data_IF_743675865494
#
_entry.id   IF_743675865494
#
_cell.length_a   1.000
_cell.length_b   1.000
_cell.length_c   1.000
_cell.angle_alpha   90.00
_cell.angle_beta   90.00
_cell.angle_gamma   90.00
#
_symmetry.space_group_name_H-M   'P 1'
#
loop_
_entity.id
_entity.type
_entity.pdbx_description
1 polymer ?
#
# COMPACT_ATOMS: atom_id res chain seq x y z
N UNK A 1 -6.90 -26.38 -68.52
CA UNK A 1 -8.64 -26.51 -69.09
C UNK A 1 -8.34 -25.46 -68.16
N UNK A 2 -8.87 -24.65 -68.65
CA UNK A 2 -9.88 -23.63 -69.12
C UNK A 2 -11.11 -23.20 -67.35
N UNK A 3 -11.15 -21.69 -66.90
CA UNK A 3 -11.31 -21.06 -68.00
C UNK A 3 -11.82 -19.77 -66.75
N UNK A 4 -11.41 -18.45 -66.71
CA UNK A 4 -12.23 -17.40 -66.95
C UNK A 4 -13.05 -17.05 -65.94
N UNK A 5 -13.82 -15.78 -65.86
CA UNK A 5 -13.77 -14.22 -66.38
C UNK A 5 -14.96 -13.61 -64.81
N UNK A 6 -14.17 -12.52 -64.85
CA UNK A 6 -14.29 -11.02 -65.15
C UNK A 6 -15.78 -10.34 -64.00
N UNK A 7 -14.66 -9.41 -63.66
CA UNK A 7 -14.95 -7.56 -63.64
C UNK A 7 -16.55 -7.52 -63.09
N UNK A 8 -16.35 -6.19 -62.32
CA UNK A 8 -15.91 -4.70 -62.97
C UNK A 8 -16.63 -3.92 -61.42
N UNK A 9 -15.91 -3.07 -61.41
CA UNK A 9 -16.26 -1.75 -61.22
C UNK A 9 -17.57 -1.36 -59.80
N UNK A 10 -17.16 -0.32 -59.37
CA UNK A 10 -16.57 1.30 -59.52
C UNK A 10 -16.63 1.87 -57.93
N UNK A 11 -15.29 2.73 -58.11
CA UNK A 11 -15.29 4.18 -58.11
C UNK A 11 -16.10 4.92 -56.68
N UNK A 12 -15.45 5.41 -56.08
CA UNK A 12 -15.46 6.74 -55.12
C UNK A 12 -15.35 6.68 -53.44
N UNK A 13 -14.41 7.81 -52.88
CA UNK A 13 -14.60 8.05 -51.91
C UNK A 13 -13.65 7.73 -50.93
N UNK A 14 -12.38 8.48 -51.33
CA UNK A 14 -11.54 9.59 -50.35
C UNK A 14 -11.44 9.87 -49.17
N UNK A 15 -10.16 9.46 -48.21
CA UNK A 15 -9.51 10.17 -47.48
C UNK A 15 -10.06 9.75 -45.92
N UNK A 16 -9.48 8.70 -45.68
CA UNK A 16 -9.20 8.95 -43.58
C UNK A 16 -8.54 7.74 -43.44
N UNK A 17 -7.43 7.47 -43.88
CA UNK A 17 -6.25 6.38 -43.38
C UNK A 17 -4.92 7.32 -43.11
N UNK A 18 -4.39 7.82 -42.74
CA UNK A 18 -3.18 8.51 -41.51
C UNK A 18 -3.07 9.11 -40.59
N UNK A 19 -4.03 9.12 -39.56
CA UNK A 19 -3.97 9.06 -38.20
C UNK A 19 -3.99 8.16 -36.87
N UNK A 20 -3.71 6.93 -37.69
CA UNK A 20 -3.95 5.83 -36.27
C UNK A 20 -2.67 5.01 -35.84
N UNK A 21 -1.18 5.74 -36.50
CA UNK A 21 0.07 5.10 -36.59
C UNK A 21 1.26 6.03 -35.44
N UNK A 22 0.61 7.26 -35.44
CA UNK A 22 1.58 8.35 -34.64
C UNK A 22 1.36 7.79 -32.92
N UNK A 23 0.05 7.91 -32.81
CA UNK A 23 -0.66 7.18 -31.35
C UNK A 23 0.00 6.24 -30.65
N UNK A 24 -0.18 5.40 -31.48
CA UNK A 24 0.60 3.48 -31.53
C UNK A 24 2.21 3.23 -31.13
N UNK A 25 2.62 4.03 -31.31
CA UNK A 25 4.17 4.11 -31.20
C UNK A 25 4.49 5.31 -30.06
N UNK A 26 4.23 6.19 -29.75
CA UNK A 26 4.34 6.56 -28.34
C UNK A 26 3.75 5.79 -26.91
N UNK A 27 3.02 5.44 -26.99
CA UNK A 27 2.15 4.84 -25.76
C UNK A 27 3.15 3.21 -25.73
N UNK A 28 3.61 2.36 -26.78
CA UNK A 28 4.49 1.44 -26.55
C UNK A 28 6.10 2.10 -26.14
N UNK A 29 6.19 3.06 -26.11
CA UNK A 29 7.49 3.68 -25.46
C UNK A 29 7.06 4.26 -23.94
N UNK A 30 6.04 3.90 -23.69
CA UNK A 30 5.65 3.91 -21.88
C UNK A 30 5.03 2.71 -21.84
N UNK A 31 4.82 2.00 -22.06
CA UNK A 31 4.20 0.52 -21.48
C UNK A 31 5.57 -0.02 -22.42
N UNK A 32 6.77 -0.80 -21.50
CA UNK A 32 7.12 -1.91 -22.42
C UNK A 32 6.59 -3.10 -23.04
N UNK A 33 7.23 -3.26 -23.84
CA UNK A 33 6.68 -4.33 -24.93
C UNK A 33 6.14 -5.61 -24.73
N UNK A 34 6.27 -5.93 -23.44
CA UNK A 34 5.54 -7.33 -22.65
C UNK A 34 4.11 -7.18 -22.21
N UNK A 35 3.79 -6.16 -22.32
CA UNK A 35 2.22 -5.71 -21.55
C UNK A 35 1.08 -5.50 -22.42
N UNK A 36 1.49 -6.14 -24.14
CA UNK A 36 0.21 -6.11 -25.36
C UNK A 36 -0.22 -7.50 -25.37
N UNK A 37 -0.18 -8.07 -24.86
CA UNK A 37 -0.76 -9.54 -24.67
C UNK A 37 -1.74 -9.90 -24.14
N UNK A 38 -3.05 -9.75 -24.52
CA UNK A 38 -4.57 -10.07 -23.72
C UNK A 38 -5.23 -9.07 -22.83
N UNK A 39 -5.44 -7.69 -22.84
CA UNK A 39 -7.03 -6.54 -22.43
C UNK A 39 -7.11 -6.24 -23.79
N UNK A 40 -8.48 -6.37 -24.43
CA UNK A 40 -9.38 -5.87 -25.22
C UNK A 40 -9.60 -4.37 -24.52
N UNK A 41 -8.76 -3.12 -25.15
CA UNK A 41 -9.44 -2.18 -24.38
C UNK A 41 -10.34 -1.02 -25.74
N UNK A 42 -11.66 -0.90 -25.29
CA UNK A 42 -11.99 0.05 -26.18
C UNK A 42 -12.39 1.11 -25.64
N UNK A 43 -11.38 2.19 -26.04
CA UNK A 43 -11.32 3.37 -25.70
C UNK A 43 -12.18 4.42 -26.63
N UNK A 44 -13.37 4.91 -25.98
CA UNK A 44 -14.18 5.65 -26.20
C UNK A 44 -13.20 7.27 -26.96
N UNK A 45 -12.94 7.79 -27.86
CA UNK A 45 -12.84 8.46 -27.91
C UNK A 45 -13.30 10.00 -27.96
N UNK A 46 -14.57 9.89 -27.80
CA UNK A 46 -15.94 11.15 -27.67
C UNK A 46 -15.71 12.48 -26.81
N UNK A 47 -14.19 12.24 -25.74
CA UNK A 47 -14.32 13.69 -25.12
C UNK A 47 -12.70 13.71 -24.43
N UNK A 48 -12.07 14.52 -25.08
CA UNK A 48 -11.10 15.48 -24.94
C UNK A 48 -10.93 16.44 -25.82
N UNK A 49 -11.60 17.61 -24.98
CA UNK A 49 -10.95 18.70 -25.53
C UNK A 49 -9.90 19.66 -24.24
N UNK A 50 -8.77 19.54 -24.96
CA UNK A 50 -7.50 19.81 -24.11
C UNK A 50 -7.32 20.86 -25.01
N UNK A 51 -7.67 22.37 -23.87
CA UNK A 51 -6.95 23.77 -24.34
C UNK A 51 -5.88 24.04 -23.86
N UNK A 52 -4.78 24.13 -24.61
CA UNK A 52 -3.39 24.81 -24.45
C UNK A 52 -3.47 25.87 -24.08
N UNK A 53 -3.26 26.58 -23.11
CA UNK A 53 -2.81 28.09 -23.04
C UNK A 53 -1.41 28.21 -22.97
N UNK A 54 -0.89 28.59 -23.99
CA UNK A 54 0.61 28.73 -24.28
C UNK A 54 0.62 30.61 -23.95
N UNK A 55 1.10 30.62 -22.24
CA UNK A 55 2.31 31.54 -21.53
C UNK A 55 3.50 31.92 -22.30
N UNK A 56 3.92 33.21 -22.74
CA UNK A 56 4.59 33.52 -23.38
C UNK A 56 5.35 34.62 -21.60
N UNK A 57 6.67 33.87 -21.34
CA UNK A 57 7.50 34.26 -20.91
C UNK A 57 8.30 35.36 -21.07
N UNK A 58 8.01 36.34 -21.01
CA UNK A 58 9.53 37.13 -21.90
C UNK A 58 10.16 37.64 -20.24
N UNK A 59 11.26 37.03 -20.63
CA UNK A 59 12.67 37.74 -19.07
C UNK A 59 13.02 39.36 -19.67
N UNK A 60 13.20 39.93 -18.77
CA UNK A 60 13.83 41.19 -18.60
C UNK A 60 14.69 41.29 -17.65
N UNK A 61 15.96 41.50 -17.62
CA UNK A 61 16.83 41.63 -16.16
C UNK A 61 17.26 42.94 -15.79
N UNK A 62 17.10 43.28 -14.35
CA UNK A 62 18.13 44.61 -14.10
C UNK A 62 17.40 44.63 -12.52
N UNK A 63 17.94 44.53 -11.88
CA UNK A 63 18.79 44.80 -10.51
C UNK A 63 18.23 45.73 -9.95
N UNK A 64 18.69 46.75 -8.57
CA UNK A 64 19.30 45.89 -7.53
C UNK A 64 18.70 46.28 -6.05
N UNK A 65 19.22 45.76 -4.95
CA UNK A 65 18.99 45.92 -3.07
C UNK A 65 18.04 46.29 -2.70
N UNK A 66 17.22 46.04 -1.82
CA UNK A 66 16.58 46.29 -0.48
C UNK A 66 17.12 45.42 0.75
N UNK A 67 17.20 46.55 1.67
CA UNK A 67 18.05 46.10 3.07
C UNK A 67 17.48 45.99 3.70
N UNK A 68 18.14 44.87 4.99
CA UNK A 68 17.85 44.07 6.25
C UNK A 68 17.07 45.27 6.71
N UNK A 69 16.03 45.24 7.33
CA UNK A 69 15.75 46.07 8.53
C UNK A 69 15.54 44.77 9.82
N UNK A 70 16.45 45.12 10.33
CA UNK A 70 15.91 44.76 11.89
C UNK A 70 14.86 44.95 12.51
N UNK A 71 14.02 44.77 12.97
CA UNK A 71 13.19 44.40 14.10
C UNK A 71 13.11 44.54 15.33
N UNK A 72 13.65 45.21 16.40
CA UNK A 72 13.95 44.36 17.59
C UNK A 72 12.72 45.12 18.45
N UNK A 73 11.76 43.70 18.98
CA UNK A 73 10.95 43.62 19.78
C UNK A 73 11.43 43.59 21.08
N UNK A 74 11.10 44.78 21.70
CA UNK A 74 11.11 44.61 23.34
C UNK A 74 10.37 44.31 24.05
N UNK A 75 10.31 42.99 25.06
CA UNK A 75 9.38 42.31 26.12
C UNK A 75 9.34 44.09 27.08
N UNK A 76 8.57 43.93 27.20
CA UNK A 76 8.06 44.83 28.32
C UNK A 76 7.57 43.75 29.22
N UNK A 77 7.94 43.41 30.47
CA UNK A 77 7.86 42.76 31.56
C UNK A 77 6.73 43.51 32.19
N UNK A 78 5.83 43.27 32.22
CA UNK A 78 4.88 43.71 33.41
C UNK A 78 4.42 42.20 34.55
N UNK A 79 4.85 42.41 35.53
CA UNK A 79 4.41 42.27 36.70
C UNK A 79 3.17 42.22 36.85
N UNK A 80 2.89 40.77 37.34
CA UNK A 80 1.13 40.73 37.92
C UNK A 80 1.56 40.16 38.96
N UNK A 81 0.91 40.31 40.54
CA UNK A 81 0.81 39.79 41.52
C UNK A 81 0.34 38.27 42.01
N UNK A 82 1.27 38.20 42.93
CA UNK A 82 1.02 36.31 43.10
C UNK A 82 -0.66 36.55 43.58
N UNK A 83 -1.38 35.75 43.52
CA UNK A 83 -2.43 34.91 43.71
C UNK A 83 -1.89 33.73 44.45
N UNK A 84 -1.71 33.82 46.08
CA UNK A 84 -1.59 32.69 47.14
C UNK A 84 -3.13 31.78 46.26
N UNK A 85 -2.55 30.76 45.98
CA UNK A 85 -3.77 28.85 45.31
C UNK A 85 -3.95 29.04 46.45
N UNK A 86 -5.14 28.67 47.24
CA UNK A 86 -5.03 27.68 48.85
C UNK A 86 -5.36 26.06 48.61
N UNK A 87 -4.77 25.67 48.91
CA UNK A 87 -4.79 24.04 48.18
C UNK A 87 -5.90 23.75 48.20
N UNK A 88 -5.98 22.88 46.95
CA UNK A 88 -7.90 22.25 46.48
C UNK A 88 -7.48 21.06 47.49
N UNK A 89 -9.01 20.79 48.21
CA UNK A 89 -9.24 19.83 48.95
C UNK A 89 -9.17 18.68 47.97
N UNK A 90 -8.51 17.90 48.43
CA UNK A 90 -8.25 16.27 48.14
C UNK A 90 -9.64 15.42 48.09
N UNK A 91 -10.49 15.43 47.12
CA UNK A 91 -11.49 14.80 46.85
C UNK A 91 -11.39 12.93 47.09
N UNK A 92 -12.22 12.66 48.29
CA UNK A 92 -11.52 10.84 48.88
C UNK A 92 -12.34 10.01 47.40
N UNK A 93 -13.06 10.94 47.06
CA UNK A 93 -13.88 10.10 45.44
C UNK A 93 -12.79 9.77 44.30
N UNK A 94 -12.02 10.94 44.29
CA UNK A 94 -11.28 10.70 43.01
C UNK A 94 -10.24 9.32 43.08
N UNK A 95 -9.80 9.08 44.19
CA UNK A 95 -8.61 7.93 44.85
C UNK A 95 -9.28 6.59 44.36
N UNK A 96 -10.61 6.41 44.66
CA UNK A 96 -11.44 5.20 44.95
C UNK A 96 -11.37 4.76 42.88
N UNK A 97 -11.87 6.13 42.37
CA UNK A 97 -12.29 5.96 41.14
C UNK A 97 -10.70 5.34 40.40
N UNK A 98 -9.58 5.92 40.62
CA UNK A 98 -8.87 6.18 40.11
C UNK A 98 -8.47 4.34 40.37
N UNK A 99 -8.45 4.05 41.87
CA UNK A 99 -7.75 2.29 41.77
C UNK A 99 -8.87 1.27 41.63
N UNK A 100 -10.28 1.62 41.29
CA UNK A 100 -11.29 0.86 40.52
C UNK A 100 -10.43 0.85 39.02
N UNK A 101 -10.23 2.41 38.24
CA UNK A 101 -10.54 1.85 37.12
C UNK A 101 -8.49 1.19 36.69
N UNK A 102 -7.53 1.31 37.75
CA UNK A 102 -6.74 0.53 37.46
C UNK A 102 -6.48 -0.79 37.64
N UNK A 103 -7.61 -1.55 38.93
CA UNK A 103 -7.94 -2.84 38.78
C UNK A 103 -8.26 -3.22 37.60
N UNK A 104 -9.78 -2.72 36.84
CA UNK A 104 -10.19 -3.00 35.87
C UNK A 104 -9.40 -2.94 34.61
N UNK A 105 -8.32 -2.12 34.22
CA UNK A 105 -7.74 -2.37 33.27
C UNK A 105 -6.21 -3.73 33.27
N UNK A 106 -6.08 -3.79 34.48
CA UNK A 106 -5.10 -5.11 34.87
C UNK A 106 -5.83 -6.22 34.92
N UNK A 107 -7.62 -6.38 35.19
CA UNK A 107 -8.06 -7.22 34.54
C UNK A 107 -8.52 -7.76 33.70
N UNK A 108 -8.78 -6.48 32.69
CA UNK A 108 -8.73 -6.57 31.46
C UNK A 108 -7.78 -7.39 30.32
N UNK A 109 -6.53 -6.77 31.09
CA UNK A 109 -5.41 -6.75 30.12
C UNK A 109 -5.16 -8.65 30.26
N UNK A 110 -5.59 -9.58 31.12
CA UNK A 110 -4.79 -10.80 30.79
C UNK A 110 -6.18 -11.55 30.00
N UNK A 111 -7.21 -11.14 29.67
CA UNK A 111 -8.21 -11.98 29.13
C UNK A 111 -8.41 -11.45 27.21
N UNK A 112 -8.01 -10.26 27.09
CA UNK A 112 -8.33 -9.99 25.43
C UNK A 112 -6.81 -10.55 25.11
N UNK A 113 -6.33 -11.07 25.16
CA UNK A 113 -4.87 -11.98 24.02
C UNK A 113 -5.55 -13.05 23.39
N UNK A 114 -5.07 -13.06 22.37
CA UNK A 114 -5.81 -14.37 21.22
C UNK A 114 -4.49 -15.12 21.45
N UNK A 115 -5.02 -16.34 21.09
CA UNK A 115 -3.53 -17.81 20.43
C UNK A 115 -3.04 -17.13 18.61
N UNK A 116 -1.66 -16.60 18.48
CA UNK A 116 -1.28 -16.93 17.56
C UNK A 116 -0.88 -18.65 17.07
N UNK A 117 -1.83 -18.43 15.93
CA UNK A 117 -1.19 -19.70 15.20
C UNK A 117 0.03 -20.28 14.59
N UNK A 118 0.45 -21.45 14.53
CA UNK A 118 1.76 -21.60 14.47
C UNK A 118 1.56 -22.20 12.75
N UNK A 119 2.25 -21.28 11.83
CA UNK A 119 2.30 -21.91 10.46
C UNK A 119 2.97 -22.81 10.08
N UNK A 120 2.87 -23.42 9.37
CA UNK A 120 3.91 -24.68 8.88
C UNK A 120 4.15 -24.26 7.37
N UNK A 121 5.53 -23.93 7.20
CA UNK A 121 5.88 -23.83 6.04
C UNK A 121 6.39 -24.84 4.82
N UNK A 122 6.12 -24.77 3.82
CA UNK A 122 6.35 -26.23 3.25
C UNK A 122 7.75 -26.40 3.16
N UNK A 123 8.40 -27.84 2.86
CA UNK A 123 9.71 -28.27 3.35
C UNK A 123 11.01 -27.62 2.20
N UNK A 124 10.38 -27.05 1.16
CA UNK A 124 11.06 -25.65 0.30
C UNK A 124 11.94 -24.79 1.03
N UNK A 125 10.69 -23.96 1.89
CA UNK A 125 11.67 -23.07 2.64
C UNK A 125 12.65 -22.95 3.91
N UNK A 126 13.55 -22.18 3.92
CA UNK A 126 14.22 -21.97 4.33
C UNK A 126 14.99 -20.45 4.85
N UNK A 127 16.01 -20.31 5.47
CA UNK A 127 15.95 -19.17 6.09
C UNK A 127 15.64 -18.05 6.22
N UNK A 128 14.21 -18.38 7.52
CA UNK A 128 13.19 -17.48 6.94
C UNK A 128 13.85 -16.60 8.02
N UNK A 129 12.93 -15.32 8.00
CA UNK A 129 13.42 -14.25 8.95
C UNK A 129 11.77 -14.39 9.77
N UNK A 130 12.39 -13.16 10.79
CA UNK A 130 10.94 -13.15 11.45
C UNK A 130 9.82 -12.74 10.85
N UNK A 131 8.36 -13.48 11.32
CA UNK A 131 7.07 -12.89 10.82
C UNK A 131 6.40 -11.91 12.06
N UNK A 132 7.16 -10.02 11.43
CA UNK A 132 6.30 -9.38 12.78
C UNK A 132 6.17 -8.20 11.57
N UNK A 133 5.17 -7.17 12.54
CA UNK A 133 4.80 -6.04 12.28
C UNK A 133 5.53 -5.19 12.77
N UNK A 134 6.00 -4.48 12.10
CA UNK A 134 6.93 -3.23 12.86
C UNK A 134 6.34 -1.92 12.66
N UNK A 135 5.66 -0.99 13.90
CA UNK A 135 5.08 -0.12 14.52
C UNK A 135 5.71 0.34 15.72
N UNK A 136 6.76 1.10 15.04
CA UNK A 136 7.79 2.16 16.31
C UNK A 136 7.20 3.26 16.50
N UNK A 137 6.00 3.97 16.42
CA UNK A 137 5.24 5.21 16.68
C UNK A 137 3.55 4.88 17.29
N UNK A 138 3.26 3.19 17.29
CA UNK A 138 2.34 2.69 17.75
C UNK A 138 1.15 3.86 16.73
N UNK A 139 1.09 3.86 15.45
CA UNK A 139 0.40 4.11 14.55
C UNK A 139 -0.43 3.35 14.66
N UNK A 140 -0.87 2.02 15.31
CA UNK A 140 -1.78 1.40 14.75
C UNK A 140 -2.70 0.89 15.92
N UNK A 141 -2.25 1.64 17.06
CA UNK A 141 -2.79 1.90 18.56
C UNK A 141 -4.49 1.83 18.54
N UNK A 142 -4.71 2.88 17.82
CA UNK A 142 -6.23 3.20 17.07
C UNK A 142 -7.43 1.77 17.22
N UNK A 143 -6.57 1.23 16.43
CA UNK A 143 -7.19 0.01 15.44
C UNK A 143 -7.05 -1.25 16.10
N UNK A 144 -5.99 -1.65 16.91
CA UNK A 144 -5.70 -2.55 18.08
C UNK A 144 -6.81 -2.25 19.13
N UNK A 145 -7.33 -0.91 19.34
CA UNK A 145 -8.28 -0.77 20.77
C UNK A 145 -9.36 -1.19 20.13
N UNK A 146 -9.76 -0.93 18.75
CA UNK A 146 -11.36 -1.44 18.62
C UNK A 146 -11.37 -2.58 18.24
N UNK A 147 -10.20 -3.74 18.13
CA UNK A 147 -9.89 -4.70 17.85
C UNK A 147 -10.39 -5.47 19.57
N UNK A 148 -9.40 -5.10 20.67
CA UNK A 148 -9.79 -5.09 21.51
C UNK A 148 -11.20 -5.01 22.09
N UNK A 149 -11.95 -4.03 22.11
CA UNK A 149 -13.13 -3.71 22.29
C UNK A 149 -14.15 -4.55 21.06
N UNK A 150 -14.10 -4.87 20.71
CA UNK A 150 -14.98 -6.05 20.06
C UNK A 150 -14.79 -7.42 20.28
N UNK A 151 -13.70 -7.94 20.37
CA UNK A 151 -13.00 -8.99 21.00
C UNK A 151 -13.54 -8.99 22.70
N UNK A 152 -13.65 -8.14 23.27
CA UNK A 152 -14.11 -8.40 24.70
C UNK A 152 -15.35 -7.81 24.82
N UNK A 153 -16.03 -8.06 23.41
CA UNK A 153 -17.51 -7.84 23.59
C UNK A 153 -18.00 -6.12 24.09
N UNK A 154 -17.30 -5.47 24.41
CA UNK A 154 -17.77 -4.15 24.62
C UNK A 154 -18.06 -3.31 23.70
N UNK A 155 -17.67 -3.58 22.27
CA UNK A 155 -17.90 -3.20 20.78
C UNK A 155 -18.82 -4.00 20.10
N UNK A 156 -20.18 -3.78 19.40
CA UNK A 156 -20.49 -4.70 18.08
C UNK A 156 -20.26 -3.91 16.98
N UNK A 157 -19.79 -2.91 17.14
CA UNK A 157 -19.23 -1.87 15.48
C UNK A 157 -18.49 -2.93 14.61
N UNK A 158 -18.75 -3.03 13.72
CA UNK A 158 -18.04 -3.65 12.39
C UNK A 158 -16.81 -3.13 11.82
N UNK A 159 -15.85 -3.36 12.26
CA UNK A 159 -14.64 -2.91 11.93
C UNK A 159 -14.26 -2.70 10.66
N UNK A 160 -13.73 -1.91 9.96
CA UNK A 160 -13.45 -1.91 8.37
C UNK A 160 -12.10 -1.78 8.07
N UNK A 161 -11.43 -2.92 7.15
CA UNK A 161 -10.17 -2.76 7.17
C UNK A 161 -10.09 -2.51 4.96
N UNK A 162 -9.59 -1.64 4.90
CA UNK A 162 -9.37 -1.53 3.31
C UNK A 162 -8.30 -1.49 2.72
N UNK A 163 -8.38 -2.59 1.79
CA UNK A 163 -6.72 -3.61 1.20
C UNK A 163 -6.64 -2.86 -0.23
N UNK A 164 -5.62 -1.91 -0.42
CA UNK A 164 -5.23 -1.24 -1.95
C UNK A 164 -3.89 -2.14 -2.59
N UNK A 165 -3.62 -2.32 -3.70
CA UNK A 165 -2.57 -2.86 -4.19
C UNK A 165 -2.65 -3.15 -5.53
N UNK A 166 -2.12 -4.31 -5.52
CA UNK A 166 -1.66 -4.49 -7.43
C UNK A 166 -2.22 -5.54 -7.37
N UNK A 167 -1.50 -6.60 -8.77
CA UNK A 167 -2.54 -7.97 -8.61
C UNK A 167 -2.32 -9.30 -7.78
N UNK A 168 -1.69 -9.29 -7.00
CA UNK A 168 -1.53 -10.01 -5.93
C UNK A 168 -2.72 -9.48 -4.79
N UNK A 169 -3.02 -8.18 -4.52
CA UNK A 169 -4.42 -8.15 -3.85
C UNK A 169 -5.29 -8.48 -4.77
N UNK A 170 -5.45 -7.71 -6.20
CA UNK A 170 -6.49 -8.28 -7.13
C UNK A 170 -6.90 -10.08 -7.60
N UNK A 171 -6.15 -10.83 -7.04
CA UNK A 171 -6.25 -11.85 -6.67
C UNK A 171 -7.13 -12.98 -5.87
N UNK A 172 -7.78 -11.57 -4.90
CA UNK A 172 -8.44 -11.51 -4.08
C UNK A 172 -8.05 -12.61 -2.94
N UNK A 173 -7.29 -13.77 -3.02
CA UNK A 173 -6.68 -14.92 -1.89
C UNK A 173 -6.37 -14.29 -1.30
N UNK A 174 -4.92 -13.67 -0.90
CA UNK A 174 -4.48 -13.66 0.15
C UNK A 174 -5.33 -12.43 1.06
N UNK A 175 -6.14 -11.36 0.37
CA UNK A 175 -6.79 -10.30 1.35
C UNK A 175 -8.52 -11.46 1.83
N UNK A 176 -8.85 -12.30 1.18
CA UNK A 176 -9.77 -13.33 1.68
C UNK A 176 -9.31 -13.80 2.79
N UNK A 177 -8.27 -14.33 2.37
CA UNK A 177 -8.16 -15.43 3.59
C UNK A 177 -7.23 -14.91 4.80
N UNK A 178 -6.59 -13.43 5.15
CA UNK A 178 -6.69 -12.57 5.94
C UNK A 178 -7.67 -12.10 6.75
N UNK A 179 -8.78 -11.62 6.09
CA UNK A 179 -9.93 -11.35 6.40
C UNK A 179 -10.96 -12.45 7.03
N UNK A 180 -11.03 -13.64 6.23
CA UNK A 180 -11.59 -14.55 6.99
C UNK A 180 -11.27 -14.83 8.56
N UNK A 181 -9.71 -15.15 8.37
CA UNK A 181 -9.68 -15.44 9.76
C UNK A 181 -9.56 -14.32 10.90
N UNK A 182 -9.28 -13.05 10.61
CA UNK A 182 -9.84 -11.88 11.20
C UNK A 182 -10.74 -12.20 12.02
N UNK A 183 -12.19 -12.14 10.67
CA UNK A 183 -13.31 -12.58 11.37
C UNK A 183 -13.67 -13.67 12.45
N UNK A 184 -13.29 -14.56 11.91
CA UNK A 184 -13.11 -16.36 13.35
C UNK A 184 -12.27 -15.65 14.55
N UNK A 185 -11.52 -14.39 14.33
CA UNK A 185 -10.95 -14.22 15.61
C UNK A 185 -11.75 -12.84 16.35
N UNK A 186 -12.30 -12.15 15.82
CA UNK A 186 -12.37 -10.62 16.68
C UNK A 186 -13.61 -10.80 16.09
N UNK A 187 -14.91 -11.27 14.78
CA UNK A 187 -15.90 -11.22 14.75
C UNK A 187 -16.40 -10.02 13.87
N UNK A 188 -16.96 -9.30 13.92
CA UNK A 188 -17.75 -8.59 13.04
C UNK A 188 -16.33 -7.52 12.35
N UNK A 189 -15.62 -8.06 11.31
CA UNK A 189 -14.90 -7.22 10.37
C UNK A 189 -15.36 -7.25 9.22
N UNK A 190 -15.17 -6.50 8.17
CA UNK A 190 -15.19 -6.17 6.87
C UNK A 190 -13.71 -5.48 6.21
N UNK A 191 -13.60 -6.72 5.50
CA UNK A 191 -12.12 -6.66 4.93
C UNK A 191 -12.76 -6.49 3.26
N UNK A 192 -12.16 -5.45 2.87
CA UNK A 192 -12.30 -4.84 1.40
C UNK A 192 -10.90 -4.88 0.94
N UNK A 193 -10.90 -5.88 -0.92
CA UNK A 193 -10.12 -5.65 -1.70
C UNK A 193 -10.42 -4.59 -2.96
N UNK A 194 -9.31 -3.72 -2.64
CA UNK A 194 -9.19 -2.75 -4.18
C UNK A 194 -8.35 -2.94 -4.98
N UNK A 195 -7.40 -4.18 -5.03
CA UNK A 195 -6.35 -4.65 -6.11
C UNK A 195 -6.90 -4.26 -7.14
N UNK A 196 -5.63 -4.14 -8.01
CA UNK A 196 -5.54 -3.21 -9.83
C UNK A 196 -4.50 -4.45 -10.26
N UNK A 197 -4.40 -4.96 -11.34
CA UNK A 197 -3.85 -5.34 -12.25
C UNK A 197 -2.75 -4.33 -12.65
N UNK A 198 -1.57 -4.93 -12.33
CA UNK A 198 -0.12 -4.28 -12.87
C UNK A 198 -0.41 -2.28 -12.43
N UNK A 199 -1.18 -2.70 -10.87
CA UNK A 199 -1.09 -1.32 -10.20
C UNK A 199 0.42 -0.74 -9.75
N UNK A 200 0.71 0.48 -10.11
CA UNK A 200 2.15 1.26 -8.90
C UNK A 200 1.37 1.85 -7.84
N UNK A 201 1.69 2.40 -7.13
CA UNK A 201 1.19 3.04 -5.94
C UNK A 201 0.52 4.57 -6.68
N UNK A 202 1.19 4.41 -7.35
CA UNK A 202 0.72 6.29 -8.58
C UNK A 202 -0.77 5.54 -9.38
N UNK A 203 -0.95 4.47 -9.16
CA UNK A 203 -2.89 4.31 -9.83
C UNK A 203 -3.38 4.75 -8.77
N UNK A 204 -3.15 5.35 -7.56
CA UNK A 204 -4.10 5.29 -6.96
C UNK A 204 -4.22 6.21 -6.34
N UNK A 205 -3.08 7.49 -6.73
CA UNK A 205 -3.22 8.71 -6.36
C UNK A 205 -3.83 9.26 -7.57
N UNK A 206 -5.15 9.52 -7.68
CA UNK A 206 -6.43 9.80 -7.87
C UNK A 206 -7.53 10.28 -6.92
N UNK A 207 -8.23 11.69 -6.85
CA UNK A 207 -8.93 11.43 -6.64
C UNK A 207 -10.01 11.24 -6.23
N UNK A 208 -10.74 10.28 -7.28
CA UNK A 208 -11.85 9.81 -7.35
C UNK A 208 -11.73 8.48 -6.71
N UNK A 209 -10.48 7.81 -6.67
CA UNK A 209 -9.85 6.80 -6.11
C UNK A 209 -10.06 6.87 -4.64
N UNK A 210 -9.42 7.73 -4.02
CA UNK A 210 -8.76 7.92 -2.76
C UNK A 210 -10.79 8.67 -2.42
N UNK A 211 -11.41 9.24 -3.00
CA UNK A 211 -13.10 9.42 -2.21
C UNK A 211 -13.40 7.66 -2.37
N UNK A 212 -13.35 7.14 -3.06
CA UNK A 212 -13.84 6.06 -2.81
C UNK A 212 -13.62 4.75 -1.78
N UNK A 213 -11.99 5.01 -1.03
CA UNK A 213 -11.26 4.53 -0.40
C UNK A 213 -12.01 5.26 0.91
N UNK A 214 -12.16 6.44 1.05
CA UNK A 214 -12.26 7.19 2.11
C UNK A 214 -13.89 6.91 1.93
N UNK A 215 -14.95 6.57 0.85
CA UNK A 215 -16.14 6.87 1.47
C UNK A 215 -16.72 5.10 2.06
N UNK A 216 -15.88 4.10 2.17
CA UNK A 216 -16.07 3.12 2.50
C UNK A 216 -15.64 2.81 4.39
N UNK A 217 -14.63 3.95 4.63
CA UNK A 217 -15.15 4.60 6.42
C UNK A 217 -13.82 3.79 6.83
N UNK A 218 -13.05 3.69 6.40
CA UNK A 218 -11.75 2.30 6.80
C UNK A 218 -11.32 2.65 7.94
N UNK A 219 -11.24 1.83 8.99
CA UNK A 219 -10.72 1.87 10.45
C UNK A 219 -8.81 1.63 10.30
N UNK A 220 -8.49 0.69 9.04
CA UNK A 220 -7.34 0.64 8.61
C UNK A 220 -7.28 0.93 7.14
N UNK A 221 -5.78 1.59 6.17
CA UNK A 221 -5.95 1.31 4.90
C UNK A 221 -4.39 0.32 4.96
N UNK A 222 -4.81 -0.55 4.33
CA UNK A 222 -3.12 -1.44 4.00
C UNK A 222 -2.83 -1.23 2.68
N UNK A 223 -1.44 -1.40 2.18
CA UNK A 223 -0.82 -0.77 1.30
C UNK A 223 -0.24 -2.06 0.36
N UNK A 224 -0.55 -2.47 -0.39
CA UNK A 224 0.59 -3.44 -1.04
C UNK A 224 0.86 -3.30 -2.58
N UNK A 225 2.11 -2.75 -2.48
CA UNK A 225 2.80 -2.09 -3.56
C UNK A 225 4.55 -3.01 -3.84
N UNK A 226 4.71 -2.32 -4.66
CA UNK A 226 6.28 -2.64 -4.94
C UNK A 226 6.81 -3.84 -5.99
N UNK A 227 6.05 -4.45 -6.38
CA UNK A 227 5.82 -5.82 -7.04
C UNK A 227 6.08 -5.12 -8.51
N UNK A 228 5.60 -3.92 -9.52
CA UNK A 228 5.63 -3.09 -10.67
C UNK A 228 6.59 -2.30 -10.68
N UNK A 229 6.91 -1.54 -9.73
CA UNK A 229 7.84 -0.61 -9.42
C UNK A 229 9.01 -0.85 -9.70
N UNK A 230 9.21 -2.34 -9.01
CA UNK A 230 10.32 -3.06 -9.08
C UNK A 230 10.59 -4.23 -10.74
N UNK A 231 9.71 -3.85 -11.70
CA UNK A 231 10.01 -4.73 -12.74
C UNK A 231 9.98 -3.64 -13.58
N UNK A 232 10.14 -2.48 -13.56
CA UNK A 232 10.81 -1.38 -14.48
C UNK A 232 12.28 -1.86 -13.98
N UNK A 233 12.46 -1.81 -15.01
CA UNK A 233 14.16 -1.93 -15.43
C UNK A 233 15.02 -0.72 -15.40
N UNK A 234 14.28 0.60 -14.85
CA UNK A 234 14.91 1.79 -15.18
C UNK A 234 14.13 2.04 -13.76
N UNK A 235 14.14 1.04 -12.64
CA UNK A 235 13.55 1.52 -11.20
C UNK A 235 14.96 3.07 -10.98
N UNK A 236 14.10 3.38 -9.93
CA UNK A 236 14.76 4.55 -9.10
C UNK A 236 14.07 4.79 -7.62
N UNK A 237 15.06 4.78 -7.10
CA UNK A 237 14.47 4.69 -5.40
C UNK A 237 13.86 6.10 -4.93
N UNK A 238 14.22 7.12 -5.39
CA UNK A 238 13.76 8.10 -5.16
C UNK A 238 12.50 8.85 -6.18
N UNK A 239 12.41 8.05 -7.20
CA UNK A 239 11.08 8.23 -7.85
C UNK A 239 10.14 7.59 -6.89
N UNK A 240 10.04 5.81 -6.62
CA UNK A 240 9.61 5.53 -6.13
C UNK A 240 8.71 6.11 -4.85
N UNK A 241 9.88 6.43 -3.74
CA UNK A 241 9.82 7.35 -2.66
C UNK A 241 8.82 8.74 -3.04
N UNK A 242 8.89 9.34 -3.79
CA UNK A 242 8.00 10.15 -3.74
C UNK A 242 6.29 9.99 -4.26
N UNK A 243 6.56 8.92 -5.25
CA UNK A 243 5.64 8.21 -5.78
C UNK A 243 4.41 7.82 -3.92
N UNK A 244 5.16 7.40 -4.01
CA UNK A 244 4.94 6.58 -1.90
C UNK A 244 4.09 7.94 -1.31
N UNK A 245 4.86 8.83 -1.36
CA UNK A 245 4.85 10.49 -0.32
C UNK A 245 3.44 10.47 -1.17
N UNK A 246 3.10 11.18 -2.59
CA UNK A 246 2.00 11.15 -2.81
C UNK A 246 0.94 10.40 -2.44
N UNK A 247 0.93 9.43 -2.50
CA UNK A 247 0.16 8.54 -2.53
C UNK A 247 -0.95 8.59 -0.56
N UNK A 248 0.45 8.42 0.12
CA UNK A 248 0.19 8.49 1.30
C UNK A 248 -0.40 10.11 1.85
N UNK A 249 0.14 10.96 1.43
CA UNK A 249 -0.34 12.47 1.79
C UNK A 249 -1.68 12.57 1.32
N UNK A 250 -1.73 11.82 0.07
CA UNK A 250 -3.82 12.15 -0.56
C UNK A 250 -4.10 10.82 0.47
N UNK A 251 -4.12 10.24 0.85
CA UNK A 251 -4.82 9.56 1.96
C UNK A 251 -4.76 9.84 3.13
N UNK A 252 -3.90 10.49 3.93
CA UNK A 252 -4.18 11.00 5.08
C UNK A 252 -4.84 12.83 5.08
N UNK A 253 -4.68 13.54 4.22
CA UNK A 253 -5.60 14.74 3.78
C UNK A 253 -7.30 14.19 3.67
N UNK A 254 -7.51 12.92 3.18
CA UNK A 254 -8.75 12.64 3.05
C UNK A 254 -9.79 11.91 4.20
N UNK A 255 -8.15 11.19 5.20
CA UNK A 255 -8.68 10.03 6.06
C UNK A 255 -7.88 10.37 7.46
N UNK A 256 -7.31 11.57 7.73
CA UNK A 256 -6.64 11.89 8.70
C UNK A 256 -6.18 11.02 10.24
N UNK A 257 -7.30 10.10 10.01
CA UNK A 257 -7.02 9.85 11.50
C UNK A 257 -7.21 8.18 11.46
N UNK A 258 -6.84 7.66 10.40
CA UNK A 258 -6.89 6.13 9.58
C UNK A 258 -5.52 6.40 9.55
N UNK A 259 -5.47 4.91 10.25
CA UNK A 259 -3.81 4.27 10.44
C UNK A 259 -3.23 3.56 9.01
N UNK A 260 -2.09 3.55 8.58
CA UNK A 260 -1.92 3.32 7.20
C UNK A 260 -0.76 2.29 7.25
N UNK A 261 -1.14 0.77 6.97
CA UNK A 261 0.15 -0.24 6.86
C UNK A 261 0.69 -0.82 5.67
N UNK A 262 1.67 -0.83 5.67
CA UNK A 262 2.26 -0.88 4.45
C UNK A 262 2.81 -2.02 4.34
N UNK A 263 3.10 -3.25 3.14
CA UNK A 263 3.57 -4.79 3.27
C UNK A 263 4.28 -4.90 2.13
N UNK A 264 5.85 -5.53 2.06
CA UNK A 264 6.51 -5.54 1.30
C UNK A 264 6.06 -6.49 0.02
N UNK A 265 6.54 -6.50 -1.08
CA UNK A 265 5.94 -7.16 -2.13
C UNK A 265 7.39 -8.52 -1.76
N UNK A 266 6.29 -10.08 -2.26
CA UNK A 266 6.86 -11.78 -2.05
C UNK A 266 7.82 -11.77 -2.42
N UNK A 267 8.30 -11.41 -3.28
CA UNK A 267 9.41 -11.34 -4.97
C UNK A 267 8.63 -11.94 -5.78
N UNK A 268 9.70 -11.33 -6.86
CA UNK A 268 9.12 -12.14 -8.32
C UNK A 268 10.82 -12.10 -8.95
N UNK A 269 10.54 -12.94 -10.00
CA UNK A 269 11.39 -13.16 -10.94
C UNK A 269 11.33 -11.53 -12.61
N UNK A 270 12.31 -11.61 -12.84
CA UNK A 270 12.69 -10.96 -14.03
C UNK A 270 12.70 -11.80 -15.13
N UNK A 271 11.84 -11.96 -16.55
CA UNK A 271 11.74 -12.56 -17.60
C UNK A 271 12.59 -11.96 -18.63
N UNK A 272 13.79 -12.64 -19.33
CA UNK A 272 14.16 -12.58 -20.47
C UNK A 272 13.73 -13.32 -21.77
N UNK A 273 13.51 -12.61 -22.67
CA UNK A 273 13.34 -13.30 -24.01
C UNK A 273 14.96 -13.43 -24.65
N UNK A 274 15.27 -14.93 -24.77
CA UNK A 274 16.57 -15.31 -25.91
C UNK A 274 16.04 -16.68 -26.75
N UNK A 275 16.03 -15.43 -28.08
CA UNK A 275 14.74 -16.03 -29.29
C UNK A 275 13.81 -16.94 -29.37
N UNK A 276 13.62 -17.94 -28.73
CA UNK A 276 12.27 -19.06 -28.66
C UNK A 276 12.36 -19.47 -27.08
N UNK A 277 13.22 -19.38 -26.21
CA UNK A 277 13.07 -20.02 -24.60
C UNK A 277 12.89 -18.27 -24.06
N UNK A 278 12.21 -18.36 -23.18
CA UNK A 278 11.52 -17.78 -21.53
C UNK A 278 13.00 -17.86 -20.63
N UNK A 279 13.70 -17.12 -20.31
CA UNK A 279 14.65 -17.39 -19.17
C UNK A 279 14.23 -16.68 -18.10
N UNK A 280 14.12 -16.79 -16.49
CA UNK A 280 14.73 -16.48 -15.24
C UNK A 280 15.05 -16.04 -15.02
N UNK A 281 15.25 -14.92 -14.23
CA UNK A 281 16.49 -14.56 -13.23
C UNK A 281 15.61 -13.78 -11.89
N UNK A 282 16.20 -14.19 -10.47
CA UNK A 282 15.56 -12.97 -9.52
C UNK A 282 15.69 -11.82 -9.63
N UNK A 283 14.66 -10.82 -9.51
CA UNK A 283 14.39 -9.67 -9.83
C UNK A 283 15.13 -8.69 -8.52
N UNK A 284 17.15 -8.37 -9.17
CA UNK A 284 17.52 -7.88 -8.10
C UNK A 284 17.01 -6.36 -7.21
N UNK A 285 15.75 -5.69 -8.01
CA UNK A 285 15.19 -4.70 -7.88
C UNK A 285 14.38 -4.85 -6.79
N UNK A 286 13.30 -5.93 -7.11
CA UNK A 286 12.70 -6.03 -5.58
C UNK A 286 13.21 -5.89 -4.20
N UNK A 287 14.39 -6.32 -3.91
CA UNK A 287 15.16 -6.08 -2.80
C UNK A 287 15.40 -4.43 -2.35
N UNK A 288 15.62 -3.86 -3.49
CA UNK A 288 15.66 -2.46 -3.52
C UNK A 288 14.72 -1.56 -3.44
N UNK A 289 13.26 -2.08 -4.28
CA UNK A 289 12.43 -1.46 -3.71
C UNK A 289 11.71 -1.79 -2.32
N UNK A 290 12.04 -3.05 -1.71
CA UNK A 290 11.45 -3.06 -0.30
C UNK A 290 12.57 -2.55 0.38
N UNK A 291 13.71 -2.22 0.53
CA UNK A 291 14.58 -1.04 1.20
C UNK A 291 14.66 0.46 1.24
N UNK A 292 13.52 0.64 -0.17
CA UNK A 292 13.06 1.91 -0.17
C UNK A 292 11.65 1.88 0.57
N UNK A 293 10.96 0.76 0.57
CA UNK A 293 9.66 1.09 1.25
C UNK A 293 10.12 0.93 3.01
N UNK A 294 10.93 -0.19 3.30
CA UNK A 294 11.03 0.43 4.72
C UNK A 294 11.46 1.82 5.40
N UNK A 295 12.47 2.48 4.43
CA UNK A 295 13.17 3.75 4.76
C UNK A 295 11.96 4.88 4.63
N UNK A 296 10.87 4.46 3.81
CA UNK A 296 9.77 5.88 3.45
C UNK A 296 8.68 5.57 4.89
N UNK A 297 8.55 3.80 4.80
CA UNK A 297 7.85 4.17 6.13
C UNK A 297 8.46 4.49 7.28
N UNK A 298 9.55 4.23 7.89
CA UNK A 298 10.18 4.73 8.93
C UNK A 298 10.55 6.33 8.91
N UNK A 299 10.96 7.17 7.87
CA UNK A 299 10.39 8.62 8.09
C UNK A 299 9.17 8.94 7.60
N UNK A 300 7.90 8.49 7.34
CA UNK A 300 7.00 8.78 7.35
C UNK A 300 5.74 8.56 8.22
N UNK A 301 6.52 7.87 9.29
CA UNK A 301 5.82 7.08 10.58
C UNK A 301 4.48 5.81 10.25
N UNK A 302 4.99 5.04 9.26
CA UNK A 302 3.78 4.07 9.07
C UNK A 302 4.35 3.14 9.40
N UNK A 303 2.85 1.80 9.63
CA UNK A 303 3.67 0.65 9.99
C UNK A 303 3.77 -0.17 9.12
N UNK A 304 4.91 -1.39 9.02
CA UNK A 304 5.59 -1.92 7.98
C UNK A 304 5.00 -3.80 8.54
N UNK A 305 4.60 -4.43 7.48
CA UNK A 305 4.67 -5.78 7.31
C UNK A 305 5.53 -6.40 6.33
N UNK A 306 6.85 -6.27 6.47
CA UNK A 306 8.12 -7.21 5.72
C UNK A 306 7.83 -8.16 5.73
N UNK A 307 6.85 -8.52 4.63
CA UNK A 307 6.58 -9.44 3.90
C UNK A 307 7.61 -10.71 3.37
N UNK A 308 8.91 -9.96 2.68
CA UNK A 308 10.07 -9.94 1.83
C UNK A 308 10.87 -10.30 3.07
N UNK A 309 11.03 -9.90 3.91
CA UNK A 309 11.77 -10.42 4.66
C UNK A 309 11.47 -11.93 5.90
N UNK A 310 10.40 -12.08 5.90
CA UNK A 310 9.77 -13.09 6.61
C UNK A 310 9.76 -14.52 5.89
N UNK A 311 9.62 -14.34 4.76
CA UNK A 311 10.03 -15.12 3.64
C UNK A 311 11.48 -16.21 3.26
N UNK A 312 12.56 -15.05 3.42
CA UNK A 312 13.96 -15.17 3.69
C UNK A 312 14.32 -13.97 2.72
N UNK A 313 14.00 -13.16 2.77
CA UNK A 313 13.97 -11.72 2.33
C UNK A 313 15.26 -11.64 0.73
N UNK A 314 16.18 -11.24 0.65
CA UNK A 314 17.50 -11.08 -0.41
C UNK A 314 17.64 -12.82 -1.15
N UNK A 315 18.11 -12.98 -0.20
CA UNK A 315 18.97 -14.34 0.01
C UNK A 315 17.97 -15.61 -0.51
N UNK A 316 16.87 -15.67 -0.08
CA UNK A 316 16.22 -17.00 -0.32
C UNK A 316 14.59 -16.45 -0.49
N UNK A 317 13.81 -15.54 -0.33
CA UNK A 317 12.14 -15.05 -0.75
C UNK A 317 12.28 -15.80 -1.77
N UNK A 318 12.70 -15.49 -3.27
CA UNK A 318 12.35 -16.14 -4.09
C UNK A 318 12.57 -17.44 -4.68
N UNK A 319 13.52 -18.03 -3.64
CA UNK A 319 13.55 -19.46 -3.92
C UNK A 319 13.11 -20.01 -3.48
N UNK A 320 12.41 -19.79 -2.08
CA UNK A 320 11.95 -20.25 -1.44
C UNK A 320 10.11 -20.94 -1.78
N UNK A 321 9.67 -19.61 -2.56
CA UNK A 321 7.99 -19.34 -3.15
C UNK A 321 9.19 -20.88 -4.62
N UNK A 322 9.89 -20.78 -5.10
CA UNK A 322 10.26 -21.30 -6.13
C UNK A 322 10.17 -22.40 -6.01
N UNK A 323 11.37 -23.01 -5.01
CA UNK A 323 11.72 -24.63 -4.33
C UNK A 323 10.11 -25.09 -3.77
N UNK A 324 9.39 -24.55 -3.61
CA UNK A 324 8.17 -24.92 -2.70
C UNK A 324 6.83 -24.87 -3.89
N UNK A 325 7.24 -24.51 -5.33
CA UNK A 325 6.59 -25.16 -6.53
C UNK A 325 5.42 -24.18 -6.37
N UNK A 326 5.13 -22.78 -6.16
CA UNK A 326 4.00 -22.16 -5.33
C UNK A 326 4.30 -20.91 -5.87
N UNK A 327 5.04 -20.52 -6.95
CA UNK A 327 4.95 -19.60 -8.11
C UNK A 327 3.74 -20.01 -9.49
N UNK A 328 3.46 -19.01 -9.94
CA UNK A 328 2.68 -19.61 -11.64
C UNK A 328 3.90 -19.63 -12.41
N UNK A 329 4.08 -19.82 -13.73
CA UNK A 329 4.95 -19.92 -14.93
C UNK A 329 5.47 -18.64 -15.49
N UNK A 330 4.57 -17.83 -14.77
CA UNK A 330 5.51 -16.15 -15.09
C UNK A 330 6.15 -15.74 -14.02
N UNK A 331 6.63 -16.72 -12.89
CA UNK A 331 7.75 -15.80 -11.83
C UNK A 331 7.24 -14.81 -11.04
N UNK A 332 6.06 -14.47 -11.33
CA UNK A 332 5.69 -13.15 -10.30
C UNK A 332 4.23 -13.22 -9.82
N UNK A 333 3.44 -14.29 -10.42
CA UNK A 333 2.56 -14.24 -9.29
C UNK A 333 2.41 -15.52 -8.59
N UNK A 334 1.28 -15.52 -7.89
CA UNK A 334 1.34 -17.37 -6.94
C UNK A 334 0.60 -18.18 -6.87
N UNK A 335 0.63 -19.06 -6.92
CA UNK A 335 -0.94 -20.06 -7.48
C UNK A 335 -1.18 -20.26 -5.40
N UNK A 336 -3.07 -20.57 -5.48
CA UNK A 336 -3.65 -20.31 -4.99
C UNK A 336 -3.30 -21.01 -3.18
N UNK A 337 -2.73 -22.17 -3.20
CA UNK A 337 -1.80 -21.81 -2.03
C UNK A 337 -0.51 -21.03 -1.50
N UNK A 338 -0.01 -20.14 -2.08
CA UNK A 338 1.09 -19.36 -2.11
C UNK A 338 0.29 -18.59 -1.57
N UNK A 339 -1.00 -17.82 -2.47
CA UNK A 339 -1.18 -16.26 -1.51
C UNK A 339 -2.04 -17.11 -0.30
N UNK A 340 -2.36 -18.32 -0.19
CA UNK A 340 -3.10 -18.58 1.46
C UNK A 340 -2.28 -18.67 2.35
N UNK A 341 -0.82 -19.19 2.36
CA UNK A 341 0.23 -18.96 3.05
C UNK A 341 0.58 -17.43 2.99
N UNK A 342 0.36 -16.31 2.20
CA UNK A 342 1.09 -15.19 2.65
C UNK A 342 -0.44 -14.31 3.37
N UNK A 343 -1.38 -14.98 3.35
CA UNK A 343 -2.38 -14.32 4.12
C UNK A 343 -2.72 -14.90 5.21
N UNK A 344 -1.92 -16.04 5.47
CA UNK A 344 -2.16 -16.71 6.79
C UNK A 344 -0.69 -16.01 7.49
N UNK A 345 0.71 -15.84 6.99
CA UNK A 345 1.45 -15.53 7.46
C UNK A 345 1.25 -13.66 8.02
N UNK A 346 0.44 -12.95 7.03
CA UNK A 346 0.34 -11.47 7.34
C UNK A 346 -1.06 -11.72 8.67
N UNK A 347 -1.99 -12.46 8.67
CA UNK A 347 -2.83 -12.81 9.64
C UNK A 347 -2.24 -12.91 11.13
N UNK A 348 -0.84 -13.87 11.10
CA UNK A 348 -0.22 -14.16 12.35
C UNK A 348 0.59 -13.32 12.67
N UNK A 349 1.24 -12.43 11.89
CA UNK A 349 2.21 -11.06 11.98
C UNK A 349 0.61 -9.71 12.94
N UNK A 350 -0.50 -10.00 12.48
CA UNK A 350 -1.29 -8.93 12.81
C UNK A 350 -1.56 -9.54 14.40
N UNK A 351 -1.84 -10.81 14.82
CA UNK A 351 -2.15 -11.53 15.63
C UNK A 351 -1.13 -10.81 16.74
N UNK A 352 0.40 -11.31 16.22
CA UNK A 352 1.19 -10.57 17.20
C UNK A 352 1.85 -9.29 18.19
N UNK A 353 1.34 -8.87 16.57
CA UNK A 353 1.18 -7.51 17.23
C UNK A 353 0.17 -6.79 17.79
N UNK A 354 -0.96 -7.19 17.81
CA UNK A 354 -2.14 -6.98 18.50
C UNK A 354 -1.67 -7.49 20.34
N UNK A 355 -1.18 -8.76 20.04
CA UNK A 355 -1.22 -9.00 21.63
C UNK A 355 0.27 -8.48 22.00
N UNK A 356 0.69 -8.01 21.52
CA UNK A 356 1.86 -7.07 22.02
C UNK A 356 1.34 -5.51 22.89
N UNK A 357 -0.10 -5.17 21.77
CA UNK A 357 -0.52 -3.73 22.49
C UNK A 357 -1.03 -4.42 23.55
N UNK A 358 -2.05 -5.71 23.41
CA UNK A 358 -3.00 -6.03 24.97
C UNK A 358 -2.32 -6.42 26.10
N UNK A 359 -0.75 -6.67 25.67
CA UNK A 359 -0.16 -7.02 27.26
C UNK A 359 0.97 -6.18 27.59
N UNK A 360 1.17 -5.09 26.90
CA UNK A 360 1.54 -3.84 27.76
C UNK A 360 0.37 -3.30 28.66
#
# INVERSE_FOLDING_TARGET
MKRLCMERNSTTGGGLMKRNNVNRVLLNDFLGADYADNTDYSVDTNTLNVTVLKQKNTCNPRNPRLKFSYILIFFLLCFSPLYAQDPIPSCPLISKVTANCDTLRSYSQRTDTVAVPQIAFPSGFQQLGENELTDSLGILNPFWEKLRLLHAGFSTDTIRIVHIGDSHIRGRILPRTTGTLLTETFGAISYTDMGINGAFCTTFTRPDRISDIAALHPDLVILSFGTNESHNRRYNTLLHYRQMDELVRMLRDSLPNVPLLMTTPPGSYDSFRKSRRRTYSINPRTAIAVETMRRFADDNGLAVWDMYEAVGGRQRACLNWQEAKLMRPDHVHYLPEGYVLQGELFYQALLKAYNDYVGY
#
